data_IF_662969341740
#
_entry.id   IF_662969341740
#
_cell.length_a   1.000
_cell.length_b   1.000
_cell.length_c   1.000
_cell.angle_alpha   90.00
_cell.angle_beta   90.00
_cell.angle_gamma   90.00
#
_symmetry.space_group_name_H-M   'P 1'
#
loop_
_entity.id
_entity.type
_entity.pdbx_description
1 polymer ?
#
# COMPACT_ATOMS: atom_id res chain seq x y z
N UNK A 1 19.33 1.22 10.37
CA UNK A 1 20.12 3.11 9.54
C UNK A 1 19.62 3.76 8.93
N UNK A 2 19.62 5.32 10.27
CA UNK A 2 18.63 5.88 9.70
C UNK A 2 19.05 6.49 8.73
N UNK A 3 18.13 7.25 7.37
CA UNK A 3 18.62 7.43 6.32
C UNK A 3 19.18 9.06 6.99
N UNK A 4 20.21 9.04 7.01
CA UNK A 4 21.21 10.28 7.39
C UNK A 4 20.54 11.96 6.51
N UNK A 5 19.96 12.61 6.75
CA UNK A 5 19.33 13.81 5.49
C UNK A 5 20.66 14.65 4.91
N UNK A 6 20.16 13.88 3.87
CA UNK A 6 21.35 14.90 2.61
C UNK A 6 20.45 15.83 2.62
N UNK A 7 20.94 16.99 3.20
CA UNK A 7 21.15 18.93 2.90
C UNK A 7 21.78 19.16 2.14
N UNK A 8 21.86 19.71 1.32
CA UNK A 8 22.71 20.68 1.06
C UNK A 8 23.41 21.71 1.78
N UNK A 9 24.52 21.86 2.41
CA UNK A 9 24.65 22.89 3.52
C UNK A 9 24.38 23.98 2.70
N UNK A 10 23.13 24.49 3.32
CA UNK A 10 22.67 25.96 2.36
C UNK A 10 22.70 26.29 3.87
N UNK A 11 23.54 27.60 3.64
CA UNK A 11 23.21 28.99 5.59
C UNK A 11 22.12 29.53 5.39
N UNK A 12 21.63 29.43 6.56
CA UNK A 12 20.42 30.23 6.78
C UNK A 12 19.76 31.64 6.26
N UNK A 13 18.88 31.91 6.47
CA UNK A 13 18.72 33.83 6.01
C UNK A 13 19.36 34.25 6.71
N UNK A 14 19.46 34.37 8.12
CA UNK A 14 19.89 34.82 9.14
C UNK A 14 21.99 35.00 9.09
N UNK A 15 22.36 33.87 8.66
CA UNK A 15 23.78 33.68 8.26
C UNK A 15 23.79 34.42 7.19
N UNK A 16 23.64 34.11 6.08
CA UNK A 16 23.63 34.87 4.88
C UNK A 16 23.48 36.52 5.15
N UNK A 17 22.16 36.68 5.61
CA UNK A 17 22.35 38.68 5.78
C UNK A 17 23.74 39.77 6.98
N UNK A 18 24.09 38.22 7.95
CA UNK A 18 25.19 38.56 9.20
C UNK A 18 26.33 38.52 7.87
N UNK A 19 26.49 37.34 7.07
CA UNK A 19 27.91 37.23 6.47
C UNK A 19 28.15 38.50 5.62
N UNK A 20 27.00 39.06 4.95
CA UNK A 20 27.28 40.27 4.05
C UNK A 20 27.69 41.41 5.07
N UNK A 21 27.01 41.35 5.83
CA UNK A 21 27.65 42.79 6.74
C UNK A 21 28.72 42.42 7.28
N UNK A 22 29.38 41.33 7.96
CA UNK A 22 30.62 41.21 7.69
C UNK A 22 31.87 41.49 7.19
N UNK A 23 31.24 40.94 5.27
CA UNK A 23 32.25 41.60 4.40
C UNK A 23 32.24 43.08 3.91
N UNK A 24 31.17 43.83 4.16
CA UNK A 24 30.73 45.14 3.94
C UNK A 24 31.92 45.95 5.00
N UNK A 25 31.97 45.39 6.71
CA UNK A 25 32.61 46.05 7.88
C UNK A 25 34.23 45.83 7.53
N UNK A 26 34.42 44.50 7.12
CA UNK A 26 35.88 43.69 6.60
C UNK A 26 36.59 45.23 5.32
N UNK A 27 35.70 45.18 4.33
CA UNK A 27 36.41 46.05 3.27
C UNK A 27 36.26 47.71 3.65
N UNK A 28 35.36 47.99 4.68
CA UNK A 28 35.79 49.62 5.29
C UNK A 28 37.05 49.71 5.87
N UNK A 29 37.28 48.44 6.74
CA UNK A 29 38.56 48.43 7.38
C UNK A 29 39.78 48.46 6.82
N UNK A 30 39.74 47.72 5.97
CA UNK A 30 41.07 47.74 5.10
C UNK A 30 40.97 49.13 3.74
N UNK A 31 40.27 49.53 3.21
CA UNK A 31 40.26 50.86 3.05
C UNK A 31 40.91 51.87 3.58
N UNK A 32 40.81 51.93 5.29
CA UNK A 32 41.30 52.51 6.07
C UNK A 32 42.57 51.82 6.65
N UNK A 33 43.07 51.10 5.93
CA UNK A 33 44.37 50.81 6.49
C UNK A 33 44.62 49.55 7.78
N UNK A 34 43.32 49.67 7.96
CA UNK A 34 43.30 48.64 9.45
C UNK A 34 43.52 46.96 8.82
N UNK A 35 44.05 46.12 10.20
CA UNK A 35 43.92 45.27 9.85
C UNK A 35 42.65 43.90 9.01
N UNK A 36 43.25 43.27 8.55
CA UNK A 36 42.33 42.68 7.52
C UNK A 36 40.92 41.18 9.27
N UNK A 37 40.89 41.60 9.99
CA UNK A 37 40.01 40.99 11.25
C UNK A 37 39.10 41.59 11.94
N UNK A 38 38.08 41.07 12.31
CA UNK A 38 36.99 42.18 13.14
C UNK A 38 37.06 41.49 14.14
N UNK A 39 36.89 42.39 15.18
CA UNK A 39 37.00 41.85 16.71
C UNK A 39 35.65 41.10 16.98
N UNK A 40 35.09 40.03 17.65
CA UNK A 40 34.09 39.62 17.81
C UNK A 40 33.15 40.17 18.01
N UNK A 41 33.05 41.05 19.19
CA UNK A 41 32.53 42.20 20.41
C UNK A 41 32.11 43.50 19.14
N UNK A 42 32.85 43.71 18.13
CA UNK A 42 32.18 44.71 17.64
C UNK A 42 30.72 44.02 16.51
N UNK A 43 30.65 43.08 16.56
CA UNK A 43 29.37 42.48 15.77
C UNK A 43 28.36 42.22 16.78
N UNK A 44 26.91 42.49 16.44
CA UNK A 44 26.00 41.68 17.37
C UNK A 44 25.72 40.48 16.41
N UNK A 45 26.85 39.40 16.66
CA UNK A 45 26.33 38.05 16.34
C UNK A 45 26.16 37.53 17.68
N UNK A 46 24.70 36.43 17.10
CA UNK A 46 24.28 35.38 17.98
C UNK A 46 25.14 34.09 18.00
N UNK A 47 25.13 33.94 18.93
CA UNK A 47 26.04 32.39 19.11
C UNK A 47 25.78 31.27 17.99
N UNK A 48 24.29 30.55 17.54
CA UNK A 48 23.77 30.20 16.85
C UNK A 48 24.34 30.40 15.30
N UNK A 49 24.28 31.56 15.12
CA UNK A 49 24.56 32.19 13.81
C UNK A 49 26.33 32.35 13.49
N UNK A 50 26.89 32.39 14.37
CA UNK A 50 28.45 32.36 14.35
C UNK A 50 28.79 31.11 14.13
N UNK A 51 28.08 30.17 14.97
CA UNK A 51 28.46 28.73 14.67
C UNK A 51 28.02 28.10 13.90
N UNK A 52 27.00 28.59 12.81
CA UNK A 52 26.59 27.81 11.99
C UNK A 52 27.89 28.68 10.57
N UNK A 53 28.17 29.84 10.15
CA UNK A 53 29.33 30.47 9.79
C UNK A 53 30.44 29.89 10.05
N UNK A 54 31.06 29.22 11.37
CA UNK A 54 32.38 28.28 11.54
C UNK A 54 31.96 27.17 10.99
N UNK A 55 30.78 26.79 11.09
CA UNK A 55 31.17 25.39 10.87
C UNK A 55 30.91 25.07 9.05
N UNK A 56 30.54 25.90 8.49
CA UNK A 56 30.59 26.17 6.83
C UNK A 56 31.92 26.86 6.61
N UNK A 57 32.82 27.50 7.36
CA UNK A 57 33.85 27.88 6.95
C UNK A 57 33.77 29.25 6.16
N UNK A 58 33.06 29.97 6.24
CA UNK A 58 32.22 30.94 6.02
C UNK A 58 33.06 32.46 6.66
N UNK A 59 33.21 32.11 7.96
CA UNK A 59 33.94 32.89 8.91
C UNK A 59 35.56 31.99 9.39
N UNK A 60 36.70 32.73 10.29
CA UNK A 60 37.70 31.84 10.34
C UNK A 60 38.14 32.83 11.68
N UNK A 61 38.21 31.64 12.46
CA UNK A 61 39.06 32.32 14.05
C UNK A 61 40.45 32.10 13.96
N UNK A 62 41.33 33.40 14.26
CA UNK A 62 42.69 33.16 14.49
C UNK A 62 42.57 31.96 15.74
N UNK A 63 43.62 31.29 15.36
CA UNK A 63 43.88 30.28 16.41
C UNK A 63 45.32 31.26 18.00
N UNK A 64 45.23 32.12 17.53
CA UNK A 64 46.35 32.95 18.19
C UNK A 64 45.32 33.77 18.80
N UNK A 65 44.32 34.25 18.28
CA UNK A 65 43.39 35.49 18.83
C UNK A 65 42.16 34.91 18.35
N UNK A 66 41.65 34.26 18.99
CA UNK A 66 40.23 34.12 18.94
C UNK A 66 39.07 34.61 19.29
N UNK A 67 39.20 35.83 19.91
CA UNK A 67 38.22 37.00 19.57
C UNK A 67 38.49 37.87 18.24
N UNK A 68 39.39 37.46 17.10
CA UNK A 68 39.40 38.22 15.55
C UNK A 68 38.58 37.11 14.92
N UNK A 69 37.95 37.99 14.08
CA UNK A 69 36.97 36.79 12.85
C UNK A 69 37.85 37.14 11.52
N UNK A 70 38.03 36.42 10.81
CA UNK A 70 38.28 36.70 9.51
C UNK A 70 37.11 36.40 8.73
N UNK A 71 36.81 37.15 7.60
CA UNK A 71 35.61 36.61 6.51
C UNK A 71 36.23 36.44 5.60
N UNK A 72 35.77 34.64 5.17
CA UNK A 72 36.50 33.66 4.05
C UNK A 72 35.75 34.39 2.57
N UNK A 73 36.51 34.66 1.95
CA UNK A 73 35.55 35.24 0.40
C UNK A 73 34.61 33.78 -0.20
N UNK A 74 33.60 34.22 -0.83
CA UNK A 74 32.36 33.69 -1.16
C UNK A 74 32.90 32.62 -2.12
N UNK A 75 33.60 33.00 -3.00
CA UNK A 75 34.32 32.17 -3.98
C UNK A 75 35.14 30.99 -3.65
N UNK A 76 35.67 30.65 -2.82
CA UNK A 76 36.76 29.92 -1.82
C UNK A 76 35.95 29.12 -0.95
N UNK A 77 35.32 29.58 -0.25
CA UNK A 77 33.57 28.81 0.40
C UNK A 77 33.10 28.16 -0.96
N UNK A 78 32.54 28.63 -1.75
CA UNK A 78 31.40 28.18 -3.07
C UNK A 78 32.46 26.37 -3.46
N UNK A 79 34.03 27.20 -3.84
CA UNK A 79 34.78 26.27 -4.20
C UNK A 79 35.21 24.71 -3.11
N UNK A 80 35.23 25.40 -2.04
CA UNK A 80 35.73 24.04 -1.35
C UNK A 80 34.42 23.19 -0.79
N UNK A 81 33.31 23.79 -0.78
CA UNK A 81 32.04 22.85 -0.70
C UNK A 81 31.55 22.35 -2.25
N UNK A 82 31.82 22.71 -2.64
CA UNK A 82 31.77 22.01 -4.45
C UNK A 82 32.59 21.24 -4.27
N UNK A 83 34.20 21.00 -4.38
CA UNK A 83 35.18 19.76 -4.20
C UNK A 83 34.58 19.47 -3.36
N UNK A 84 34.09 19.35 -2.39
CA UNK A 84 33.57 18.32 -0.67
C UNK A 84 32.43 17.14 -1.49
N UNK A 85 31.20 18.20 -2.06
CA UNK A 85 30.23 17.55 -2.84
C UNK A 85 30.53 16.32 -3.75
N UNK A 86 31.39 17.49 -4.73
CA UNK A 86 32.03 16.35 -5.75
C UNK A 86 32.71 15.32 -5.63
N UNK A 87 34.02 15.54 -4.23
CA UNK A 87 34.08 13.79 -3.74
C UNK A 87 33.50 12.99 -2.97
N UNK A 88 32.05 13.22 -2.36
CA UNK A 88 31.74 12.66 -1.55
C UNK A 88 31.15 12.12 -2.84
N UNK A 89 29.77 12.60 -3.80
CA UNK A 89 28.98 12.14 -4.82
C UNK A 89 30.32 11.07 -5.44
N UNK A 90 31.47 11.52 -6.14
CA UNK A 90 32.79 10.25 -6.42
C UNK A 90 32.88 9.00 -5.70
N UNK A 91 33.16 9.50 -4.40
CA UNK A 91 32.69 7.71 -2.98
C UNK A 91 31.49 7.32 -3.45
N UNK A 92 30.31 8.06 -3.13
CA UNK A 92 29.58 7.47 -3.43
C UNK A 92 28.91 6.36 -4.66
N UNK A 93 29.38 6.79 -5.77
CA UNK A 93 29.17 6.43 -7.10
C UNK A 93 30.02 5.33 -6.94
N UNK A 94 31.12 5.50 -6.44
CA UNK A 94 32.67 4.41 -6.60
C UNK A 94 32.41 3.09 -5.66
N UNK A 95 31.56 3.31 -4.62
CA UNK A 95 30.92 2.34 -3.44
C UNK A 95 29.70 1.70 -3.96
N UNK A 96 29.16 2.17 -4.88
CA UNK A 96 27.68 1.92 -5.77
C UNK A 96 28.38 0.95 -6.65
N UNK A 97 29.08 1.60 -7.34
CA UNK A 97 30.42 0.41 -8.46
C UNK A 97 30.88 -0.79 -7.58
N UNK A 98 31.42 -0.33 -6.72
CA UNK A 98 32.49 -1.69 -6.05
C UNK A 98 31.24 -2.37 -5.49
N UNK A 99 29.84 -2.19 -4.98
CA UNK A 99 28.79 -3.25 -4.59
C UNK A 99 28.28 -3.90 -5.54
N UNK A 100 28.17 -3.45 -6.82
CA UNK A 100 27.99 -3.82 -8.26
C UNK A 100 28.47 -4.77 -8.50
N UNK A 101 30.27 -4.69 -8.24
CA UNK A 101 30.86 -5.34 -8.66
C UNK A 101 31.58 -6.99 -7.88
N UNK A 102 31.18 -6.12 -6.65
CA UNK A 102 30.82 -7.47 -5.49
C UNK A 102 29.75 -8.36 -5.41
N UNK A 103 28.45 -7.88 -5.87
CA UNK A 103 27.56 -8.71 -5.81
C UNK A 103 27.06 -9.77 -6.98
N UNK A 104 27.83 -9.05 -8.22
CA UNK A 104 27.60 -9.67 -9.27
C UNK A 104 27.99 -11.20 -9.85
N UNK A 105 29.28 -11.43 -9.09
CA UNK A 105 29.11 -12.35 -9.00
C UNK A 105 28.61 -13.74 -8.01
N UNK A 106 28.17 -13.20 -7.11
CA UNK A 106 27.55 -13.83 -6.14
C UNK A 106 26.15 -13.91 -6.92
N UNK A 107 25.45 -13.09 -7.56
CA UNK A 107 24.24 -13.13 -8.28
C UNK A 107 24.41 -14.37 -9.30
N UNK A 108 25.91 -14.06 -9.98
CA UNK A 108 25.85 -15.02 -11.09
C UNK A 108 26.10 -16.41 -10.39
N UNK A 109 26.46 -16.89 -9.34
CA UNK A 109 27.17 -18.30 -8.59
C UNK A 109 25.34 -18.88 -8.01
N UNK A 110 24.67 -17.26 -7.71
CA UNK A 110 23.14 -17.77 -7.24
C UNK A 110 22.44 -17.93 -8.44
N UNK A 111 22.78 -17.50 -9.32
CA UNK A 111 21.58 -18.56 -11.22
C UNK A 111 22.21 -19.46 -11.05
N UNK A 112 23.60 -20.00 -10.69
CA UNK A 112 24.11 -21.40 -11.49
C UNK A 112 24.12 -22.95 -10.56
N UNK A 113 24.12 -22.31 -9.30
CA UNK A 113 23.58 -22.95 -8.10
C UNK A 113 22.16 -24.00 -8.02
N UNK A 114 21.90 -24.99 -7.33
CA UNK A 114 21.03 -25.23 -7.02
C UNK A 114 20.12 -23.90 -6.03
N UNK A 115 19.18 -23.56 -6.79
CA UNK A 115 18.66 -22.30 -6.01
C UNK A 115 18.23 -22.65 -4.23
N UNK A 116 19.35 -22.03 -3.51
CA UNK A 116 18.79 -21.50 -2.72
C UNK A 116 17.19 -20.46 -2.41
N UNK A 117 16.14 -20.84 -2.44
CA UNK A 117 15.05 -20.05 -2.15
C UNK A 117 14.61 -20.49 -0.58
N UNK A 118 15.53 -19.32 0.34
CA UNK A 118 14.82 -19.75 1.76
C UNK A 118 13.72 -18.90 2.05
N UNK A 119 12.96 -19.40 1.38
CA UNK A 119 11.64 -19.16 1.90
C UNK A 119 10.67 -20.37 1.26
N UNK A 120 9.91 -21.26 2.04
CA UNK A 120 9.33 -22.05 1.06
C UNK A 120 8.37 -21.32 0.50
N UNK A 121 8.07 -21.77 -0.83
CA UNK A 121 7.33 -21.11 -2.11
C UNK A 121 6.10 -20.58 -1.55
N UNK A 122 5.76 -21.47 -0.65
CA UNK A 122 4.32 -21.47 -0.17
C UNK A 122 4.64 -21.43 1.55
N UNK A 123 3.86 -20.12 1.80
CA UNK A 123 4.46 -19.57 3.74
C UNK A 123 3.09 -19.90 4.15
N UNK A 124 3.06 -20.06 5.45
CA UNK A 124 1.77 -20.14 6.41
C UNK A 124 2.41 -19.25 7.37
N UNK A 125 1.61 -18.09 7.72
CA UNK A 125 1.39 -17.21 8.43
C UNK A 125 0.65 -17.17 9.59
N UNK A 126 0.37 -17.04 10.80
CA UNK A 126 -0.87 -16.63 11.91
C UNK A 126 -0.62 -15.47 12.28
N UNK A 127 -2.16 -14.96 12.73
CA UNK A 127 -2.07 -14.05 13.35
C UNK A 127 -2.67 -12.61 12.68
N UNK A 128 -3.46 -11.71 12.43
CA UNK A 128 -4.05 -10.97 11.95
C UNK A 128 -2.89 -9.72 11.90
N UNK A 129 -2.61 -9.24 12.87
CA UNK A 129 -1.36 -8.18 12.54
C UNK A 129 -0.12 -8.18 11.92
N UNK A 130 0.28 -9.45 12.30
CA UNK A 130 1.34 -10.31 11.36
C UNK A 130 1.86 -9.85 9.71
N UNK A 131 -0.06 -10.81 8.99
CA UNK A 131 -0.74 -11.11 7.94
C UNK A 131 -0.53 -9.82 7.02
N UNK A 132 -1.44 -8.43 8.09
CA UNK A 132 -1.17 -7.01 7.87
C UNK A 132 -0.22 -6.48 7.52
N UNK A 133 0.80 -6.77 8.11
CA UNK A 133 2.05 -5.90 8.63
C UNK A 133 2.77 -6.56 7.00
N UNK A 134 2.79 -7.89 6.72
CA UNK A 134 3.39 -8.44 5.50
C UNK A 134 2.84 -8.13 4.10
N UNK A 135 1.46 -8.43 4.57
CA UNK A 135 0.34 -7.68 2.96
C UNK A 135 1.11 -6.19 3.18
N UNK A 136 0.43 -5.20 3.67
CA UNK A 136 0.94 -4.01 3.59
C UNK A 136 2.52 -3.41 3.00
N UNK A 137 3.10 -4.23 3.93
CA UNK A 137 4.82 -3.42 3.16
C UNK A 137 4.91 -4.17 1.73
N UNK A 138 4.53 -5.50 1.18
CA UNK A 138 4.52 -6.03 -0.03
C UNK A 138 3.77 -5.37 -1.18
N UNK A 139 2.80 -4.83 -0.85
CA UNK A 139 1.60 -4.10 -1.23
C UNK A 139 2.08 -2.37 -1.29
N UNK A 140 3.13 -1.94 -0.47
CA UNK A 140 4.12 -0.93 -0.74
C UNK A 140 5.40 -1.05 -1.85
N UNK A 141 5.37 -1.88 -2.12
CA UNK A 141 6.48 -2.32 -2.97
C UNK A 141 6.45 -2.66 -4.31
N UNK A 142 4.87 -2.77 -4.74
CA UNK A 142 4.36 -3.04 -5.80
C UNK A 142 5.13 -2.00 -6.59
N UNK A 143 5.50 -2.40 -7.89
CA UNK A 143 5.76 -1.59 -9.25
C UNK A 143 5.00 -1.40 -10.28
N UNK A 144 4.27 -2.20 -10.40
CA UNK A 144 3.25 -2.68 -12.37
C UNK A 144 2.19 -2.42 -11.45
N UNK A 145 2.10 -4.03 -11.02
CA UNK A 145 0.49 -4.02 -10.64
C UNK A 145 -0.27 -4.46 -9.61
N UNK A 146 -1.16 -4.33 -8.53
CA UNK A 146 -2.13 -5.03 -7.49
C UNK A 146 -3.79 -5.27 -8.12
N UNK A 147 -3.77 -6.38 -7.76
CA UNK A 147 -4.94 -7.25 -8.44
C UNK A 147 -5.69 -7.57 -6.37
N UNK A 148 -6.60 -6.97 -6.17
CA UNK A 148 -7.25 -7.76 -4.83
C UNK A 148 -8.88 -8.09 -5.20
N UNK A 149 -9.04 -8.87 -4.34
CA UNK A 149 -10.26 -9.77 -4.28
C UNK A 149 -10.48 -9.90 -2.50
N UNK A 150 -11.65 -8.90 -3.00
CA UNK A 150 -12.09 -8.24 -1.53
C UNK A 150 -14.18 -8.87 -1.00
N UNK A 151 -13.60 -10.09 -0.90
CA UNK A 151 -15.42 -10.96 -0.20
C UNK A 151 -15.90 -10.65 0.92
N UNK A 152 -16.85 -10.75 1.04
CA UNK A 152 -18.00 -10.48 2.17
C UNK A 152 -18.18 -8.67 1.58
N UNK A 153 -18.88 -7.94 2.77
CA UNK A 153 -19.82 -6.98 2.40
C UNK A 153 -18.56 -5.50 3.04
N UNK A 154 -19.23 -4.67 3.38
CA UNK A 154 -18.23 -3.74 3.61
C UNK A 154 -17.39 -3.61 4.48
N UNK A 155 -16.18 -2.70 4.15
CA UNK A 155 -14.68 -2.80 4.87
C UNK A 155 -14.84 -1.81 6.10
N UNK A 156 -14.56 -2.49 7.31
CA UNK A 156 -14.32 -0.95 8.53
C UNK A 156 -13.73 -0.13 7.95
N UNK A 157 -14.11 1.01 8.74
CA UNK A 157 -13.81 2.40 8.20
C UNK A 157 -12.18 3.10 8.47
N UNK A 158 -11.46 2.52 9.53
CA UNK A 158 -10.65 2.44 9.85
C UNK A 158 -9.46 2.16 8.81
N UNK A 159 -9.90 0.60 8.16
CA UNK A 159 -9.54 0.02 7.16
C UNK A 159 -9.33 0.99 5.78
N UNK A 160 -10.16 1.48 5.22
CA UNK A 160 -10.53 1.81 4.30
C UNK A 160 -9.68 3.04 4.45
N UNK A 161 -9.33 3.89 5.48
CA UNK A 161 -8.72 5.05 5.48
C UNK A 161 -7.37 4.80 5.32
N UNK A 162 -6.98 3.41 5.89
CA UNK A 162 -5.23 3.14 5.52
C UNK A 162 -5.06 2.62 4.19
N UNK A 163 -6.05 1.91 3.34
CA UNK A 163 -5.99 1.82 2.00
C UNK A 163 -6.14 2.55 0.82
N UNK A 164 -6.87 3.50 2.19
CA UNK A 164 -6.99 4.86 0.72
C UNK A 164 -5.21 5.28 0.66
N UNK A 165 -4.68 5.97 1.49
CA UNK A 165 -3.62 6.26 1.45
C UNK A 165 -2.70 5.45 0.55
N UNK A 166 -2.42 4.43 0.86
CA UNK A 166 -1.61 3.17 0.42
C UNK A 166 -1.81 3.31 -1.33
N UNK A 167 -2.93 3.11 -1.47
CA UNK A 167 -4.22 2.87 -2.94
C UNK A 167 -3.95 4.21 -3.44
N UNK A 168 -3.85 5.61 -3.23
CA UNK A 168 -3.04 6.77 -4.39
C UNK A 168 -1.85 6.75 -4.25
N UNK A 169 -0.98 6.29 -3.47
CA UNK A 169 0.30 6.71 -3.64
C UNK A 169 0.66 5.72 -4.52
N UNK A 170 0.29 4.37 -4.61
CA UNK A 170 0.42 2.97 -5.98
C UNK A 170 0.09 3.67 -7.47
N UNK A 171 -1.02 4.28 -7.13
CA UNK A 171 -1.59 5.40 -8.01
C UNK A 171 -1.10 5.99 -8.75
N UNK A 172 -0.50 6.93 -7.83
CA UNK A 172 0.77 8.18 -8.50
C UNK A 172 1.79 7.76 -8.62
N UNK A 173 2.52 6.54 -8.53
CA UNK A 173 3.57 6.23 -8.68
C UNK A 173 3.51 5.19 -10.34
N UNK A 174 2.42 4.90 -10.73
CA UNK A 174 1.86 5.02 -12.17
C UNK A 174 1.66 3.19 -11.91
N UNK A 175 1.00 2.26 -10.74
CA UNK A 175 0.86 0.68 -10.60
C UNK A 175 -0.81 0.88 -10.96
N UNK A 176 -0.98 0.13 -11.86
CA UNK A 176 -2.16 -0.73 -11.58
C UNK A 176 -2.91 -1.12 -10.49
N UNK A 177 -3.90 -0.36 -10.71
CA UNK A 177 -4.58 -0.84 -9.30
C UNK A 177 -6.05 -1.84 -9.66
N UNK A 178 -6.57 -2.82 -9.56
CA UNK A 178 -7.57 -3.69 -9.74
C UNK A 178 -8.05 -4.18 -8.82
N UNK A 179 -9.65 -4.07 -8.24
CA UNK A 179 -10.23 -4.45 -7.15
C UNK A 179 -11.17 -5.06 -7.30
N UNK A 180 -11.66 -6.10 -6.68
CA UNK A 180 -13.05 -7.15 -7.03
C UNK A 180 -13.73 -6.36 -5.82
N UNK A 181 -14.75 -6.78 -5.55
CA UNK A 181 -15.56 -6.56 -4.53
C UNK A 181 -17.13 -7.50 -5.13
N UNK A 182 -17.58 -8.17 -3.86
CA UNK A 182 -18.74 -9.00 -3.87
C UNK A 182 -20.00 -7.38 -3.87
N UNK A 183 -21.02 -7.59 -4.59
CA UNK A 183 -22.02 -6.43 -4.91
C UNK A 183 -22.53 -6.20 -4.13
N UNK A 184 -22.64 -6.79 -2.30
CA UNK A 184 -23.42 -6.37 -1.34
C UNK A 184 -21.79 -5.45 -0.63
N UNK A 185 -21.06 -4.86 -1.40
CA UNK A 185 -20.37 -3.89 -0.97
C UNK A 185 -21.11 -2.41 -1.52
N UNK A 186 -22.44 -2.36 -2.22
CA UNK A 186 -22.62 -1.35 -2.72
C UNK A 186 -23.77 -0.42 -1.75
N UNK A 187 -24.01 -1.64 -0.59
CA UNK A 187 -24.54 -1.38 0.43
C UNK A 187 -24.04 -0.34 1.20
N UNK A 188 -22.78 -0.78 1.47
CA UNK A 188 -21.67 0.51 2.56
C UNK A 188 -21.20 1.18 2.31
N UNK A 189 -22.15 2.46 3.03
CA UNK A 189 -21.14 3.80 2.50
C UNK A 189 -19.96 4.19 2.31
N UNK A 190 -19.24 3.66 3.50
CA UNK A 190 -17.71 3.89 4.07
C UNK A 190 -17.27 2.97 2.68
N UNK A 191 -17.36 2.41 1.88
CA UNK A 191 -17.10 1.12 0.69
C UNK A 191 -17.42 2.02 -0.44
N UNK A 192 -18.14 2.70 -0.67
CA UNK A 192 -18.89 3.25 -2.00
C UNK A 192 -17.92 4.59 -1.90
N UNK A 193 -17.41 5.11 -0.97
CA UNK A 193 -16.88 6.42 -1.02
C UNK A 193 -15.38 6.31 -0.99
N UNK A 194 -14.69 5.26 -0.48
CA UNK A 194 -13.53 4.85 -0.75
C UNK A 194 -13.50 4.56 -2.69
N UNK A 195 -14.43 3.43 -3.04
CA UNK A 195 -14.31 3.40 -4.19
C UNK A 195 -14.52 4.59 -5.06
N UNK A 196 -15.62 5.58 -4.75
CA UNK A 196 -15.37 6.90 -5.87
C UNK A 196 -14.11 7.53 -5.50
N UNK A 197 -13.59 7.79 -4.62
CA UNK A 197 -12.30 8.47 -3.96
C UNK A 197 -11.27 7.86 -5.33
N UNK A 198 -10.97 6.06 -4.99
CA UNK A 198 -9.99 5.45 -5.90
C UNK A 198 -9.77 5.50 -7.26
N UNK A 199 -11.38 5.50 -7.75
CA UNK A 199 -11.43 5.95 -9.41
C UNK A 199 -11.53 6.72 -9.86
N UNK A 200 -11.53 7.79 -9.21
CA UNK A 200 -11.00 9.41 -9.67
C UNK A 200 -9.92 9.33 -10.16
N UNK A 201 -9.16 8.74 -9.37
CA UNK A 201 -7.42 8.74 -9.04
C UNK A 201 -6.98 7.59 -10.10
N UNK A 202 -7.91 6.83 -10.98
CA UNK A 202 -7.59 5.59 -12.09
C UNK A 202 -7.82 4.50 -11.15
N UNK A 203 -7.62 3.63 -9.96
CA UNK A 203 -8.35 2.85 -10.00
C UNK A 203 -9.19 2.00 -10.52
N UNK A 204 -8.73 0.76 -10.89
CA UNK A 204 -10.10 0.03 -11.61
C UNK A 204 -11.08 -0.95 -10.37
N UNK A 205 -12.07 -0.62 -10.52
CA UNK A 205 -13.28 -1.40 -9.05
C UNK A 205 -14.32 -1.90 -10.31
N UNK A 206 -14.93 -3.36 -9.44
CA UNK A 206 -15.52 -4.00 -10.22
C UNK A 206 -16.10 -4.78 -9.21
N UNK A 207 -17.89 -5.27 -9.54
CA UNK A 207 -18.37 -6.03 -8.55
C UNK A 207 -18.77 -7.09 -9.01
N UNK A 208 -19.00 -8.07 -8.31
CA UNK A 208 -19.81 -9.32 -9.04
C UNK A 208 -20.82 -9.70 -7.81
N UNK A 209 -21.73 -10.78 -8.43
CA UNK A 209 -22.75 -11.20 -7.67
C UNK A 209 -22.61 -12.37 -7.07
N UNK A 210 -21.49 -13.42 -7.56
CA UNK A 210 -21.00 -14.38 -7.06
C UNK A 210 -19.81 -14.46 -5.73
N UNK A 211 -19.77 -15.88 -5.25
CA UNK A 211 -19.06 -16.01 -4.01
C UNK A 211 -17.23 -16.32 -4.61
N UNK A 212 -16.96 -15.62 -4.26
CA UNK A 212 -15.23 -15.53 -4.26
C UNK A 212 -14.77 -15.62 -3.29
N UNK A 213 -13.04 -16.11 -2.88
CA UNK A 213 -12.38 -15.99 -2.49
C UNK A 213 -11.29 -14.70 -1.62
N UNK A 214 -11.07 -14.12 -1.41
CA UNK A 214 -10.10 -13.30 -0.78
C UNK A 214 -9.18 -13.79 -1.49
N UNK A 215 -8.19 -12.81 -2.46
CA UNK A 215 -7.04 -12.83 -2.90
C UNK A 215 -6.19 -11.77 -3.35
N UNK A 216 -4.86 -11.51 -2.99
CA UNK A 216 -4.03 -10.59 -3.06
C UNK A 216 -2.95 -11.15 -4.25
N UNK A 217 -2.86 -10.20 -5.27
CA UNK A 217 -1.77 -10.43 -6.29
C UNK A 217 -0.96 -9.34 -6.33
N UNK A 218 0.52 -9.27 -6.42
CA UNK A 218 1.05 -8.02 -6.31
C UNK A 218 2.61 -8.46 -7.79
N UNK A 219 2.46 -7.37 -8.61
CA UNK A 219 3.01 -8.32 -9.59
C UNK A 219 3.26 -9.38 -10.53
N UNK A 220 2.42 -9.44 -10.74
CA UNK A 220 2.24 -11.21 -10.93
C UNK A 220 3.32 -12.33 -10.56
N UNK A 221 3.61 -11.84 -9.29
CA UNK A 221 5.22 -12.43 -8.42
C UNK A 221 4.69 -13.09 -7.44
N UNK A 222 4.08 -12.84 -6.66
CA UNK A 222 3.29 -12.89 -5.30
C UNK A 222 1.83 -12.87 -5.26
N UNK A 223 1.42 -13.46 -4.26
CA UNK A 223 0.00 -13.54 -3.94
C UNK A 223 -0.03 -14.69 -2.31
N UNK A 224 -1.69 -13.77 -1.89
CA UNK A 224 -1.81 -13.94 -0.91
C UNK A 224 -3.16 -14.54 -0.80
N UNK A 225 -3.77 -15.65 -0.08
CA UNK A 225 -5.15 -16.05 0.40
C UNK A 225 -5.17 -16.41 1.52
N UNK A 226 -6.22 -16.45 1.99
CA UNK A 226 -6.49 -16.74 3.42
C UNK A 226 -6.45 -18.80 3.54
N UNK A 227 -5.72 -19.21 4.79
CA UNK A 227 -5.55 -20.47 4.91
C UNK A 227 -6.84 -21.21 5.61
N UNK A 228 -7.79 -20.57 5.94
CA UNK A 228 -9.00 -20.51 7.23
C UNK A 228 -9.85 -19.54 7.07
N UNK A 229 -11.20 -20.17 7.20
CA UNK A 229 -12.67 -18.78 7.10
C UNK A 229 -12.10 -18.00 8.07
N UNK A 230 -11.72 -18.03 9.26
CA UNK A 230 -11.71 -17.17 10.63
C UNK A 230 -10.88 -15.32 9.53
N UNK A 231 -10.07 -16.11 8.94
CA UNK A 231 -8.96 -15.19 8.48
C UNK A 231 -7.86 -14.40 9.05
N UNK A 232 -7.46 -15.87 10.17
CA UNK A 232 -6.34 -14.96 11.31
C UNK A 232 -5.12 -15.94 10.59
N UNK A 233 -5.20 -16.67 9.64
CA UNK A 233 -3.80 -17.37 8.84
C UNK A 233 -4.21 -17.01 7.23
N UNK A 234 -3.03 -16.67 6.61
CA UNK A 234 -2.81 -16.51 5.21
C UNK A 234 -1.73 -17.39 4.84
N UNK A 235 -1.75 -18.14 3.51
CA UNK A 235 -0.83 -18.61 2.89
C UNK A 235 0.10 -17.49 1.74
N UNK A 236 1.02 -17.44 1.53
CA UNK A 236 2.32 -16.34 0.81
C UNK A 236 2.62 -17.38 -0.04
N UNK A 237 1.78 -16.95 -1.15
CA UNK A 237 2.44 -17.75 -2.39
C UNK A 237 3.67 -17.21 -3.63
N UNK A 238 4.65 -17.62 -3.22
CA UNK A 238 5.86 -17.19 -4.29
C UNK A 238 6.04 -18.54 -5.75
N UNK A 239 5.71 -19.46 -5.64
CA UNK A 239 5.51 -20.14 -7.09
C UNK A 239 5.00 -19.57 -8.12
N UNK A 240 6.00 -19.56 -8.90
CA UNK A 240 5.38 -18.69 -10.53
C UNK A 240 3.71 -19.44 -10.97
N UNK A 241 4.34 -20.70 -10.86
CA UNK A 241 2.92 -21.80 -11.68
C UNK A 241 1.50 -21.59 -10.64
N UNK A 242 1.65 -21.49 -9.81
CA UNK A 242 0.69 -20.76 -9.04
C UNK A 242 0.42 -19.86 -8.87
N UNK A 243 1.37 -18.52 -8.77
CA UNK A 243 0.77 -17.44 -8.86
C UNK A 243 0.34 -16.98 -10.80
N UNK A 244 1.13 -17.30 -11.23
CA UNK A 244 0.18 -17.87 -12.64
C UNK A 244 -1.25 -18.31 -12.70
N UNK A 245 -1.41 -19.23 -12.04
CA UNK A 245 -3.07 -19.94 -12.14
C UNK A 245 -3.93 -18.85 -10.67
N UNK A 246 -3.33 -18.15 -10.11
CA UNK A 246 -4.73 -17.44 -9.34
C UNK A 246 -4.73 -16.15 -9.74
N UNK A 247 -3.84 -16.18 -10.79
CA UNK A 247 -4.27 -14.64 -11.83
C UNK A 247 -4.99 -14.90 -12.87
N UNK A 248 -4.96 -16.19 -13.54
CA UNK A 248 -5.74 -16.40 -14.26
C UNK A 248 -7.48 -16.69 -13.57
N UNK A 249 -7.14 -16.89 -12.39
CA UNK A 249 -8.94 -16.94 -11.83
C UNK A 249 -9.54 -15.64 -11.13
N UNK A 250 -8.18 -14.66 -11.35
CA UNK A 250 -8.81 -13.31 -10.78
C UNK A 250 -9.10 -13.03 -12.34
N UNK A 251 -8.07 -12.62 -13.26
CA UNK A 251 -8.72 -12.50 -14.68
C UNK A 251 -9.96 -12.91 -15.16
N UNK A 252 -10.16 -14.13 -15.31
CA UNK A 252 -11.84 -14.44 -15.37
C UNK A 252 -12.59 -14.05 -14.69
N UNK A 253 -12.74 -13.88 -13.33
CA UNK A 253 -13.81 -13.09 -12.57
C UNK A 253 -13.61 -11.76 -12.73
N UNK A 254 -12.59 -11.17 -13.09
CA UNK A 254 -12.86 -9.91 -13.53
C UNK A 254 -13.72 -9.23 -15.19
N UNK A 255 -13.49 -10.37 -16.02
CA UNK A 255 -14.27 -10.29 -17.03
C UNK A 255 -15.87 -10.29 -17.02
N UNK A 256 -16.25 -10.98 -15.90
CA UNK A 256 -17.62 -11.19 -15.33
C UNK A 256 -18.50 -10.20 -14.93
N UNK A 257 -17.68 -8.91 -13.44
CA UNK A 257 -17.30 -8.55 -12.95
C UNK A 257 -18.15 -7.38 -13.51
N UNK A 258 -19.07 -6.67 -12.91
CA UNK A 258 -19.79 -4.92 -13.66
C UNK A 258 -18.90 -4.20 -13.10
N UNK A 259 -18.36 -2.96 -13.43
CA UNK A 259 -18.21 -1.60 -13.21
C UNK A 259 -18.45 -1.05 -11.61
N UNK A 260 -18.17 -0.73 -10.66
CA UNK A 260 -18.37 0.22 -9.90
C UNK A 260 -18.15 1.26 -9.47
N UNK A 261 -18.41 2.34 -9.41
CA UNK A 261 -17.98 3.78 -9.57
C UNK A 261 -18.15 4.37 -8.43
N UNK A 262 -18.99 3.92 -6.95
CA UNK A 262 -19.18 4.32 -5.82
C UNK A 262 -20.56 5.71 -5.86
N UNK A 263 -20.75 6.09 -7.34
CA UNK A 263 -21.72 7.37 -7.42
C UNK A 263 -22.86 6.90 -8.17
N UNK A 264 -23.04 5.67 -8.39
CA UNK A 264 -24.38 5.51 -9.17
C UNK A 264 -25.17 4.76 -8.48
N UNK A 265 -26.17 5.19 -7.93
CA UNK A 265 -27.25 4.26 -7.16
C UNK A 265 -27.71 2.80 -8.01
N UNK A 266 -27.58 1.76 -7.80
CA UNK A 266 -28.46 0.63 -8.51
C UNK A 266 -29.90 0.79 -8.30
N UNK A 267 -30.12 1.03 -9.90
CA UNK A 267 -31.75 0.64 -9.96
C UNK A 267 -31.60 -1.23 -10.20
N UNK A 268 -31.01 -2.11 -9.42
CA UNK A 268 -30.88 -3.42 -9.70
C UNK A 268 -31.57 -4.17 -8.66
N UNK A 269 -32.53 -3.96 -7.88
CA UNK A 269 -32.71 -4.88 -6.62
C UNK A 269 -33.41 -5.85 -7.30
N UNK A 270 -33.56 -6.15 -8.48
CA UNK A 270 -34.39 -7.53 -8.86
C UNK A 270 -33.30 -8.77 -8.99
N UNK A 271 -31.85 -8.33 -9.44
CA UNK A 271 -31.07 -9.69 -9.93
C UNK A 271 -30.48 -9.83 -8.44
N UNK A 272 -29.95 -8.78 -7.81
CA UNK A 272 -29.42 -8.93 -6.86
C UNK A 272 -29.90 -10.23 -5.64
N UNK A 273 -31.54 -10.79 -5.81
CA UNK A 273 -32.48 -11.35 -4.38
C UNK A 273 -32.06 -13.07 -5.60
N UNK A 274 -31.11 -13.10 -6.44
CA UNK A 274 -31.40 -14.34 -6.79
C UNK A 274 -30.06 -15.08 -6.59
N UNK A 275 -28.71 -14.54 -6.92
CA UNK A 275 -27.56 -14.99 -6.25
C UNK A 275 -27.21 -15.21 -4.78
N UNK A 276 -28.01 -14.24 -4.18
CA UNK A 276 -27.75 -13.74 -2.79
C UNK A 276 -28.87 -15.12 -2.28
N UNK A 277 -29.76 -15.64 -3.04
CA UNK A 277 -30.92 -16.88 -2.42
C UNK A 277 -30.18 -17.71 -2.36
N UNK A 278 -29.04 -18.08 -3.94
CA UNK A 278 -28.80 -19.77 -4.03
C UNK A 278 -27.65 -19.26 -3.37
N UNK A 279 -27.31 -18.39 -2.87
CA UNK A 279 -26.05 -18.66 -1.96
C UNK A 279 -26.45 -18.95 -0.49
N UNK A 280 -27.44 -18.04 -0.17
CA UNK A 280 -28.13 -18.57 1.35
C UNK A 280 -28.17 -19.69 1.67
N UNK A 281 -29.07 -20.35 0.42
CA UNK A 281 -29.91 -22.15 0.14
C UNK A 281 -27.84 -23.07 0.26
N UNK A 282 -26.99 -22.45 -1.03
CA UNK A 282 -25.55 -23.63 -0.49
C UNK A 282 -25.36 -23.53 0.67
N UNK A 283 -25.23 -22.14 1.56
CA UNK A 283 -24.63 -22.17 3.01
C UNK A 283 -25.50 -22.93 4.14
N UNK A 284 -26.64 -23.22 3.73
CA UNK A 284 -28.26 -23.69 5.01
C UNK A 284 -27.59 -24.78 4.41
N UNK A 285 -27.65 -25.57 3.63
CA UNK A 285 -27.10 -27.19 2.96
C UNK A 285 -25.99 -27.44 3.67
N UNK A 286 -24.97 -26.81 3.26
CA UNK A 286 -23.86 -27.09 4.28
C UNK A 286 -23.35 -27.26 5.64
N UNK A 287 -24.90 -26.77 6.15
CA UNK A 287 -24.52 -26.81 8.15
C UNK A 287 -23.87 -24.97 8.48
N UNK A 288 -23.98 -24.52 7.27
CA UNK A 288 -23.52 -22.98 8.15
C UNK A 288 -24.00 -22.36 8.94
N UNK A 289 -23.79 -22.03 10.35
CA UNK A 289 -24.38 -20.65 11.34
C UNK A 289 -24.92 -19.83 10.52
N UNK A 290 -25.84 -18.86 10.93
CA UNK A 290 -26.75 -18.38 10.88
C UNK A 290 -25.92 -16.64 10.74
N UNK A 291 -24.88 -16.70 11.28
CA UNK A 291 -24.25 -15.77 11.87
C UNK A 291 -22.67 -15.74 10.61
N UNK A 292 -22.50 -16.72 10.60
CA UNK A 292 -21.18 -17.06 9.60
C UNK A 292 -21.72 -17.04 8.05
N UNK A 293 -22.72 -17.10 8.17
CA UNK A 293 -23.66 -17.22 6.32
C UNK A 293 -23.78 -15.27 6.12
N UNK A 294 -24.55 -14.26 7.21
CA UNK A 294 -24.50 -13.18 7.66
C UNK A 294 -22.87 -12.93 7.06
N UNK A 295 -21.86 -13.14 7.74
CA UNK A 295 -20.78 -12.16 7.76
C UNK A 295 -19.90 -13.12 6.38
N UNK A 296 -20.55 -14.08 5.52
CA UNK A 296 -19.77 -14.98 4.29
C UNK A 296 -20.71 -13.77 3.17
N UNK A 297 -21.59 -13.32 2.99
CA UNK A 297 -22.49 -12.64 2.11
C UNK A 297 -22.43 -11.21 2.62
N UNK A 298 -21.93 -10.85 3.83
CA UNK A 298 -21.28 -9.67 3.71
C UNK A 298 -22.77 -8.22 3.81
N UNK A 299 -23.85 -9.51 4.78
CA UNK A 299 -25.11 -8.58 5.40
C UNK A 299 -25.00 -8.48 6.48
N UNK A 300 -25.73 -7.63 6.99
CA UNK A 300 -25.66 -7.84 9.14
C UNK A 300 -26.37 -8.99 9.38
N UNK A 301 -27.03 -9.61 10.16
CA UNK A 301 -27.49 -10.20 11.15
C UNK A 301 -29.16 -9.78 10.86
N UNK A 302 -29.31 -9.09 10.93
CA UNK A 302 -30.83 -8.68 11.00
C UNK A 302 -31.33 -8.84 9.57
N UNK A 303 -30.23 -7.81 8.46
CA UNK A 303 -30.25 -7.87 7.13
C UNK A 303 -30.45 -9.64 6.39
N UNK A 304 -29.67 -10.21 6.97
CA UNK A 304 -29.85 -11.31 7.08
C UNK A 304 -31.23 -12.57 7.08
N UNK A 305 -31.75 -12.75 8.19
CA UNK A 305 -33.19 -12.79 8.79
C UNK A 305 -33.93 -12.13 8.28
N UNK A 306 -34.12 -10.87 7.25
CA UNK A 306 -34.98 -10.78 6.40
C UNK A 306 -35.24 -11.48 5.87
N UNK A 307 -33.96 -11.67 4.78
CA UNK A 307 -34.03 -12.28 3.52
C UNK A 307 -34.01 -14.10 4.03
N UNK A 308 -34.00 -14.61 4.97
CA UNK A 308 -33.97 -15.53 5.64
C UNK A 308 -35.79 -15.59 5.78
N UNK A 309 -36.59 -15.20 6.37
CA UNK A 309 -37.87 -15.02 6.78
C UNK A 309 -38.74 -14.53 5.24
N UNK A 310 -38.01 -14.04 4.54
CA UNK A 310 -38.84 -13.97 3.06
C UNK A 310 -38.49 -15.74 2.24
N UNK A 311 -37.37 -16.27 2.24
CA UNK A 311 -36.64 -17.63 1.78
C UNK A 311 -38.07 -18.47 2.33
N UNK A 312 -38.57 -18.59 3.90
CA UNK A 312 -38.95 -19.27 4.77
C UNK A 312 -40.66 -19.05 4.02
N UNK A 313 -40.57 -17.94 3.68
CA UNK A 313 -42.48 -17.93 3.35
C UNK A 313 -42.62 -18.11 2.34
N UNK A 314 -41.71 -18.08 1.46
CA UNK A 314 -41.88 -18.58 0.11
C UNK A 314 -41.95 -19.93 -0.29
N UNK A 315 -41.52 -20.69 0.54
CA UNK A 315 -41.49 -21.56 0.28
C UNK A 315 -42.09 -22.43 1.81
N UNK A 316 -42.76 -21.86 1.75
CA UNK A 316 -43.86 -22.24 3.27
C UNK A 316 -43.21 -23.07 4.14
N UNK A 317 -42.11 -22.50 5.29
CA UNK A 317 -41.43 -23.21 5.90
C UNK A 317 -41.48 -22.56 7.49
N UNK A 318 -41.98 -22.94 8.50
CA UNK A 318 -42.17 -22.13 9.79
C UNK A 318 -40.27 -22.27 10.10
N UNK A 319 -40.07 -23.68 10.43
CA UNK A 319 -38.48 -23.67 10.85
C UNK A 319 -37.61 -23.94 10.04
N UNK A 320 -36.12 -23.92 10.49
CA UNK A 320 -34.97 -23.91 9.92
C UNK A 320 -34.93 -25.76 9.05
N UNK A 321 -35.00 -26.20 10.21
CA UNK A 321 -35.46 -27.90 9.24
C UNK A 321 -36.15 -28.11 8.26
N UNK A 322 -37.97 -27.75 8.29
CA UNK A 322 -38.66 -27.44 7.41
C UNK A 322 -38.23 -26.86 6.06
N UNK A 323 -37.49 -25.79 6.01
CA UNK A 323 -36.71 -25.13 5.16
C UNK A 323 -35.99 -25.82 4.18
N UNK A 324 -35.06 -26.56 4.84
CA UNK A 324 -34.17 -27.68 4.45
C UNK A 324 -34.59 -28.81 3.59
N UNK A 325 -35.58 -28.97 4.66
CA UNK A 325 -36.42 -30.57 3.54
C UNK A 325 -37.09 -29.92 2.69
N UNK A 326 -37.59 -28.95 2.51
CA UNK A 326 -38.20 -28.45 1.42
C UNK A 326 -37.14 -28.30 -0.09
N UNK A 327 -35.97 -27.27 0.16
CA UNK A 327 -35.30 -27.11 -0.12
C UNK A 327 -34.51 -28.61 -0.79
N UNK A 328 -34.54 -29.73 -0.16
CA UNK A 328 -34.14 -30.93 -0.70
C UNK A 328 -34.99 -31.70 -1.24
N UNK A 329 -36.70 -31.53 -1.55
CA UNK A 329 -37.91 -31.68 -2.17
C UNK A 329 -37.80 -30.98 -3.21
N UNK A 330 -37.62 -29.87 -3.67
CA UNK A 330 -37.26 -28.86 -4.51
C UNK A 330 -36.12 -29.49 -5.63
N UNK A 331 -35.05 -29.84 -5.01
CA UNK A 331 -34.17 -30.18 -5.84
C UNK A 331 -33.89 -31.68 -6.31
N UNK A 332 -34.25 -32.43 -5.83
CA UNK A 332 -35.04 -33.74 -6.41
C UNK A 332 -35.65 -33.76 -6.90
N UNK A 333 -36.68 -33.18 -7.21
CA UNK A 333 -37.77 -33.05 -8.63
C UNK A 333 -36.83 -32.01 -9.33
N UNK A 334 -36.46 -31.40 -9.33
CA UNK A 334 -35.37 -30.57 -10.64
C UNK A 334 -34.41 -31.83 -10.87
N UNK A 335 -33.98 -32.30 -10.29
CA UNK A 335 -33.23 -33.86 -10.80
C UNK A 335 -33.63 -34.88 -11.63
N UNK A 336 -35.23 -35.21 -10.86
CA UNK A 336 -36.15 -36.04 -11.57
C UNK A 336 -36.30 -35.65 -13.40
N UNK A 337 -36.74 -34.21 -13.40
CA UNK A 337 -37.35 -33.30 -14.48
C UNK A 337 -36.23 -33.58 -15.78
N UNK A 338 -34.62 -33.29 -14.93
CA UNK A 338 -33.48 -33.12 -15.70
C UNK A 338 -33.21 -34.78 -16.19
N UNK A 339 -33.84 -35.54 -15.46
CA UNK A 339 -33.26 -37.10 -15.85
C UNK A 339 -33.95 -36.94 -17.20
N UNK A 340 -35.64 -36.98 -16.85
CA UNK A 340 -35.98 -37.09 -18.33
C UNK A 340 -35.86 -36.62 -19.42
N UNK A 341 -35.63 -35.16 -19.45
CA UNK A 341 -35.29 -34.69 -20.43
C UNK A 341 -33.99 -35.19 -20.91
N UNK A 342 -33.23 -36.24 -20.70
CA UNK A 342 -31.45 -36.82 -21.24
C UNK A 342 -32.23 -37.98 -21.79
N UNK A 343 -33.01 -38.38 -21.80
CA UNK A 343 -33.94 -39.67 -22.40
C UNK A 343 -34.70 -39.94 -23.08
N UNK A 344 -35.15 -38.11 -23.89
CA UNK A 344 -35.54 -38.25 -24.94
C UNK A 344 -34.59 -37.88 -26.01
#
# INVERSE_FOLDING_TARGET
>A
MSPAKSGVPIPSTKARSTYVELLRKEWQGQSRGNSETIRRDDCDLDEGTLGELLAMGMVSQDTATPDRLSVVDPGVVEARLGALLRSTALTMLDEARNLTDLLQPLIAESRTGPRPQDGEPIVRIEGKAAISAIVNESVQQATKELFTAQPGGGRPKDTLEKVRMQTAELLGRGVEVRTLYQHTAWHDSPTRQYVADMTALGAQVRTMDELFDRLIVIDRSLAFIPADNERDQAVIIREPAVVRFLVGVFERNWLRAKPFEGSRTPNESSHISGVLRETIIRCLINGDSDSAIAKRIGLSTRAYATHLAKLKSELKADTRFQLGYELGMLAAREAAEAGDMAEL
#
